data_IF_783122353200
#
_entry.id   IF_783122353200
#
_cell.length_a   1.000
_cell.length_b   1.000
_cell.length_c   1.000
_cell.angle_alpha   90.00
_cell.angle_beta   90.00
_cell.angle_gamma   90.00
#
_symmetry.space_group_name_H-M   'P 1'
#
loop_
_entity.id
_entity.type
_entity.pdbx_description
1 polymer ?
#
# COMPACT_ATOMS: atom_id res chain seq x y z
N UNK A 1 -10.90 -50.24 -17.79
CA UNK A 1 -11.02 -48.75 -18.40
C UNK A 1 -10.91 -47.53 -18.11
N UNK A 2 -10.25 -47.53 -16.32
CA UNK A 2 -9.78 -46.28 -15.94
C UNK A 2 -8.03 -45.93 -16.27
N UNK A 3 -7.12 -46.91 -16.57
CA UNK A 3 -5.91 -46.80 -16.63
C UNK A 3 -5.96 -46.18 -17.87
N UNK A 4 -6.91 -46.33 -19.45
CA UNK A 4 -6.50 -45.97 -20.54
C UNK A 4 -6.98 -44.72 -20.41
N UNK A 5 -7.64 -43.89 -19.70
CA UNK A 5 -8.52 -42.62 -18.88
C UNK A 5 -7.28 -42.25 -18.73
N UNK A 6 -6.57 -42.52 -17.67
CA UNK A 6 -5.24 -41.66 -17.01
C UNK A 6 -4.10 -41.60 -18.07
N UNK A 7 -4.47 -42.45 -19.09
CA UNK A 7 -3.18 -42.63 -20.01
C UNK A 7 -3.41 -41.43 -20.82
N UNK A 8 -4.77 -41.55 -21.59
CA UNK A 8 -4.89 -40.51 -22.45
C UNK A 8 -4.79 -39.22 -21.76
N UNK A 9 -5.02 -38.99 -20.71
CA UNK A 9 -5.29 -37.31 -19.51
C UNK A 9 -3.56 -36.93 -19.59
N UNK A 10 -2.95 -37.65 -19.38
CA UNK A 10 -1.37 -37.48 -19.36
C UNK A 10 -0.27 -37.47 -20.79
N UNK A 11 -1.19 -38.12 -21.59
CA UNK A 11 -0.42 -37.73 -22.88
C UNK A 11 -1.36 -36.74 -23.59
N UNK A 12 -2.08 -36.34 -23.40
CA UNK A 12 -2.59 -35.34 -23.92
C UNK A 12 -2.43 -33.80 -24.41
N UNK A 13 -1.17 -33.51 -23.44
CA UNK A 13 -0.33 -32.66 -23.42
C UNK A 13 1.32 -33.06 -23.18
N UNK A 14 1.57 -34.20 -23.74
CA UNK A 14 2.92 -34.39 -23.96
C UNK A 14 4.03 -33.44 -24.54
N UNK A 15 3.42 -33.14 -25.57
CA UNK A 15 3.98 -31.82 -26.69
C UNK A 15 3.93 -30.73 -26.26
N UNK A 16 2.63 -30.58 -25.62
CA UNK A 16 2.09 -28.96 -24.77
C UNK A 16 3.58 -28.31 -24.42
N UNK A 17 3.97 -27.22 -24.40
CA UNK A 17 4.24 -26.12 -23.65
C UNK A 17 4.07 -25.70 -22.72
N UNK A 18 4.58 -25.83 -21.12
CA UNK A 18 3.98 -25.05 -19.35
C UNK A 18 3.43 -24.41 -19.98
N UNK A 19 2.43 -24.20 -18.63
CA UNK A 19 1.32 -23.21 -18.66
C UNK A 19 2.16 -21.70 -18.61
N UNK A 20 3.47 -21.66 -18.03
CA UNK A 20 4.52 -20.46 -17.68
C UNK A 20 4.98 -19.57 -18.58
N UNK A 21 5.44 -21.17 -19.80
CA UNK A 21 5.96 -20.61 -20.93
C UNK A 21 4.88 -20.22 -22.24
N UNK A 22 3.48 -20.23 -21.75
CA UNK A 22 2.58 -19.42 -22.70
C UNK A 22 2.34 -18.54 -22.24
N UNK A 23 2.68 -18.22 -21.23
CA UNK A 23 2.52 -16.98 -20.85
C UNK A 23 3.64 -15.84 -20.85
N UNK A 24 4.85 -16.45 -20.34
CA UNK A 24 6.26 -15.77 -21.23
C UNK A 24 6.28 -15.68 -22.59
N UNK A 25 5.55 -15.91 -23.55
CA UNK A 25 4.93 -16.03 -24.47
C UNK A 25 4.21 -15.04 -24.88
N UNK A 26 3.42 -14.83 -24.71
CA UNK A 26 2.07 -14.36 -24.44
C UNK A 26 2.73 -12.41 -24.30
N UNK A 27 3.18 -12.48 -23.08
CA UNK A 27 4.11 -11.32 -22.75
C UNK A 27 5.33 -11.08 -23.40
N UNK A 28 5.98 -11.44 -24.66
CA UNK A 28 6.96 -11.73 -25.39
C UNK A 28 8.61 -11.44 -24.72
N UNK A 29 8.42 -12.15 -23.63
CA UNK A 29 9.54 -12.05 -23.16
C UNK A 29 10.38 -13.19 -23.01
N UNK A 30 9.79 -14.50 -23.85
CA UNK A 30 10.67 -15.56 -24.69
C UNK A 30 11.80 -15.07 -25.77
N UNK A 31 13.09 -15.70 -25.75
CA UNK A 31 13.74 -15.42 -26.76
C UNK A 31 13.29 -15.66 -28.29
N UNK A 32 13.73 -15.01 -29.36
CA UNK A 32 13.13 -15.48 -30.57
C UNK A 32 13.21 -16.62 -30.97
N UNK A 33 14.09 -17.17 -30.60
CA UNK A 33 14.10 -18.89 -30.71
C UNK A 33 12.55 -19.58 -30.44
N UNK A 34 12.15 -19.14 -29.53
CA UNK A 34 11.34 -20.06 -28.43
C UNK A 34 10.70 -19.82 -28.86
N UNK A 35 10.15 -18.29 -29.12
CA UNK A 35 8.43 -17.81 -29.67
C UNK A 35 8.34 -18.18 -30.83
N UNK A 36 9.04 -18.22 -31.62
CA UNK A 36 8.65 -19.08 -33.05
C UNK A 36 8.52 -20.55 -32.84
N UNK A 37 8.96 -21.51 -32.13
CA UNK A 37 8.37 -22.83 -31.13
C UNK A 37 6.97 -22.30 -31.23
N UNK A 38 6.87 -22.06 -30.10
CA UNK A 38 5.60 -21.67 -29.26
C UNK A 38 4.73 -21.33 -30.38
N UNK A 39 4.88 -20.55 -31.46
CA UNK A 39 3.73 -19.92 -32.45
C UNK A 39 3.52 -20.78 -33.22
N UNK A 40 4.76 -21.86 -33.65
CA UNK A 40 4.10 -23.08 -34.63
C UNK A 40 3.52 -23.71 -34.06
N UNK A 41 3.65 -24.31 -33.17
CA UNK A 41 2.25 -25.09 -31.72
C UNK A 41 1.19 -24.68 -31.56
N UNK A 42 0.82 -23.44 -31.40
CA UNK A 42 -0.18 -22.64 -31.06
C UNK A 42 -1.13 -22.74 -32.14
N UNK A 43 -0.43 -21.92 -33.28
CA UNK A 43 -1.63 -22.77 -34.68
C UNK A 43 -2.12 -23.40 -34.79
N UNK A 44 -1.44 -24.64 -34.23
CA UNK A 44 -1.82 -26.03 -34.84
C UNK A 44 -2.24 -26.95 -33.62
N UNK A 45 -1.98 -26.51 -32.42
CA UNK A 45 -2.94 -26.92 -31.22
C UNK A 45 -3.99 -26.21 -30.55
N UNK A 46 -4.97 -26.75 -30.55
CA UNK A 46 -6.36 -26.03 -30.17
C UNK A 46 -6.59 -25.65 -28.88
N UNK A 47 -5.87 -26.73 -28.21
CA UNK A 47 -5.82 -26.25 -26.35
C UNK A 47 -4.80 -25.13 -25.98
N UNK A 48 -3.99 -25.14 -26.61
CA UNK A 48 -2.56 -24.07 -26.15
C UNK A 48 -3.53 -22.12 -26.55
N UNK A 49 -4.51 -22.95 -27.81
CA UNK A 49 -5.24 -21.61 -28.25
C UNK A 49 -6.27 -20.95 -27.28
N UNK A 50 -7.02 -21.89 -26.76
CA UNK A 50 -7.68 -21.97 -25.68
C UNK A 50 -7.05 -21.15 -24.40
N UNK A 51 -6.23 -21.97 -24.05
CA UNK A 51 -5.73 -21.32 -22.75
C UNK A 51 -4.70 -19.95 -22.91
N UNK A 52 -4.55 -19.34 -23.95
CA UNK A 52 -3.91 -18.24 -24.60
C UNK A 52 -4.74 -17.29 -24.31
N UNK A 53 -6.53 -17.90 -24.93
CA UNK A 53 -7.31 -17.19 -24.45
C UNK A 53 -8.29 -16.50 -23.24
N UNK A 54 -8.44 -17.61 -22.70
CA UNK A 54 -8.29 -17.52 -21.23
C UNK A 54 -7.37 -16.82 -20.65
N UNK A 55 -6.25 -16.86 -20.88
CA UNK A 55 -5.33 -16.15 -20.23
C UNK A 55 -5.44 -14.58 -20.85
N UNK A 56 -5.82 -14.47 -21.88
CA UNK A 56 -6.00 -12.71 -22.38
C UNK A 56 -7.22 -12.66 -21.60
N UNK A 57 -8.58 -12.81 -21.63
CA UNK A 57 -9.63 -12.73 -21.05
C UNK A 57 -9.34 -12.33 -19.20
N UNK A 58 -8.99 -12.89 -18.97
CA UNK A 58 -8.30 -13.06 -16.88
C UNK A 58 -7.67 -11.28 -17.25
N UNK A 59 -6.54 -11.42 -18.23
CA UNK A 59 -5.90 -10.23 -18.23
C UNK A 59 -7.01 -8.85 -18.36
N UNK A 60 -7.58 -8.97 -18.78
CA UNK A 60 -8.76 -7.90 -19.59
C UNK A 60 -9.66 -7.68 -18.25
N UNK A 61 -10.26 -8.60 -17.32
CA UNK A 61 -11.21 -8.61 -16.22
C UNK A 61 -10.66 -7.98 -15.18
N UNK A 62 -9.08 -8.25 -14.84
CA UNK A 62 -8.47 -8.07 -14.01
C UNK A 62 -8.25 -6.25 -14.43
N UNK A 63 -8.59 -5.61 -13.47
CA UNK A 63 -8.62 -4.18 -13.19
C UNK A 63 -7.14 -3.51 -13.06
N UNK A 64 -6.53 -3.13 -14.08
CA UNK A 64 -5.19 -2.84 -14.28
C UNK A 64 -5.57 -1.33 -13.18
N UNK A 65 -5.06 -0.92 -12.86
CA UNK A 65 -5.40 0.86 -12.69
C UNK A 65 -5.02 1.64 -14.25
N UNK A 66 -5.99 2.04 -14.31
CA UNK A 66 -5.41 3.31 -15.36
C UNK A 66 -4.23 4.14 -15.42
N UNK A 67 -3.25 3.53 -16.45
CA UNK A 67 -2.10 4.71 -16.02
C UNK A 67 -2.44 6.24 -16.24
N UNK A 68 -2.22 6.80 -15.12
CA UNK A 68 -3.07 8.24 -15.35
C UNK A 68 -2.19 9.13 -17.14
N UNK A 69 -3.17 10.25 -17.36
CA UNK A 69 -3.31 10.30 -18.25
C UNK A 69 -2.14 11.88 -18.18
N UNK A 70 -1.52 12.20 -19.30
CA UNK A 70 -0.80 13.13 -19.57
C UNK A 70 -0.94 14.08 -18.69
N UNK A 71 -1.94 14.60 -18.74
CA UNK A 71 -3.18 15.49 -18.43
C UNK A 71 -2.95 15.79 -16.44
N UNK A 72 -2.81 14.59 -16.33
CA UNK A 72 -2.40 14.36 -14.54
C UNK A 72 -0.72 14.10 -14.39
N UNK A 73 -0.05 14.11 -15.35
CA UNK A 73 1.46 13.54 -14.99
C UNK A 73 1.93 15.80 -14.36
N UNK A 74 0.87 16.69 -14.78
CA UNK A 74 1.22 17.98 -14.17
C UNK A 74 0.44 18.26 -13.02
N UNK A 75 -0.43 17.53 -12.74
CA UNK A 75 -0.92 17.60 -11.22
C UNK A 75 1.05 16.77 -10.44
N UNK A 76 1.08 17.56 -9.45
CA UNK A 76 2.59 17.23 -9.02
C UNK A 76 2.24 15.50 -8.43
N UNK A 77 3.04 14.69 -8.62
CA UNK A 77 3.31 13.18 -8.13
C UNK A 77 3.83 13.75 -6.26
N UNK A 78 2.27 14.29 -6.28
CA UNK A 78 1.83 13.22 -4.30
C UNK A 78 2.08 12.55 -4.16
N UNK A 79 3.31 11.94 -3.40
CA UNK A 79 3.60 10.52 -3.17
C UNK A 79 2.46 9.98 -2.23
N UNK A 80 1.51 9.29 -2.01
CA UNK A 80 0.41 9.17 -0.75
C UNK A 80 0.79 7.70 0.15
N UNK A 81 1.16 8.16 1.21
CA UNK A 81 1.54 7.03 2.33
C UNK A 81 0.15 6.80 3.52
N UNK A 82 0.11 5.05 3.78
CA UNK A 82 -0.55 5.28 5.00
C UNK A 82 0.10 4.67 5.97
N UNK A 83 -0.02 5.59 7.49
CA UNK A 83 0.97 5.53 8.71
C UNK A 83 0.16 4.24 9.12
N UNK A 84 0.85 2.61 9.57
CA UNK A 84 0.67 1.52 10.12
C UNK A 84 0.79 1.64 11.18
N UNK A 85 -0.64 1.48 12.28
CA UNK A 85 -0.39 1.55 14.01
C UNK A 85 0.47 0.37 14.27
N UNK A 86 1.45 0.24 15.12
CA UNK A 86 2.60 -0.75 15.45
C UNK A 86 1.84 -1.88 16.76
N UNK A 87 2.12 -2.62 16.87
CA UNK A 87 1.75 -3.21 18.58
C UNK A 87 2.94 -2.42 19.24
N UNK A 88 2.04 -2.02 20.46
CA UNK A 88 2.60 -1.71 21.59
C UNK A 88 3.85 -2.61 22.48
N UNK A 89 5.04 -2.29 21.83
CA UNK A 89 6.05 -2.92 22.78
C UNK A 89 6.03 -3.22 24.00
N UNK A 90 6.53 -4.17 25.00
CA UNK A 90 6.42 -4.25 26.21
C UNK A 90 8.04 -3.34 26.56
N UNK A 91 7.55 -1.67 26.56
CA UNK A 91 8.70 -1.14 27.31
C UNK A 91 8.35 -1.67 28.86
N UNK A 92 9.61 -1.16 29.60
CA UNK A 92 9.44 -1.16 31.31
C UNK A 92 8.81 -0.36 31.49
N UNK A 93 7.61 -0.26 32.01
CA UNK A 93 6.54 0.34 32.64
C UNK A 93 6.78 0.80 33.81
N UNK A 94 7.20 1.98 34.36
CA UNK A 94 6.91 2.96 35.86
C UNK A 94 5.59 2.70 35.71
N UNK A 95 5.26 2.39 37.08
CA UNK A 95 4.37 2.00 37.73
C UNK A 95 3.79 3.46 37.89
N UNK A 96 2.58 3.52 37.08
CA UNK A 96 1.58 4.76 37.24
C UNK A 96 1.43 5.53 36.24
N UNK A 97 2.56 4.99 35.17
CA UNK A 97 2.37 6.12 34.17
C UNK A 97 1.60 5.17 32.63
N UNK A 98 0.23 5.92 32.39
CA UNK A 98 -0.18 4.89 31.60
C UNK A 98 0.26 5.52 30.01
N UNK A 99 0.98 4.19 29.29
CA UNK A 99 1.55 4.29 28.32
C UNK A 99 0.62 4.48 26.92
N UNK A 100 0.26 6.60 27.10
CA UNK A 100 -0.57 6.74 25.80
C UNK A 100 -0.09 6.55 24.22
N UNK A 101 1.47 6.54 24.43
CA UNK A 101 2.10 6.39 23.05
C UNK A 101 2.20 5.26 22.32
N UNK A 102 2.06 5.87 20.88
CA UNK A 102 1.42 4.64 20.09
C UNK A 102 2.68 4.98 18.79
N UNK A 103 2.94 4.24 18.12
CA UNK A 103 4.10 3.90 17.30
C UNK A 103 3.23 3.79 15.86
N UNK A 104 3.39 4.89 14.63
CA UNK A 104 3.13 4.59 12.80
C UNK A 104 4.36 4.35 12.16
N UNK A 105 4.36 3.13 11.48
CA UNK A 105 5.35 3.31 10.37
C UNK A 105 4.81 3.64 9.25
N UNK A 106 5.16 4.57 8.69
CA UNK A 106 4.60 5.15 6.97
C UNK A 106 6.46 4.12 5.79
N UNK A 107 5.73 3.26 5.68
CA UNK A 107 6.68 2.26 4.91
C UNK A 107 8.24 2.30 4.85
N UNK A 108 9.16 2.92 3.86
CA UNK A 108 10.12 3.38 3.65
C UNK A 108 11.12 4.73 4.43
N UNK A 109 9.85 5.57 4.65
CA UNK A 109 10.07 6.41 5.15
C UNK A 109 10.50 6.80 6.45
N UNK A 110 9.53 6.03 7.43
CA UNK A 110 10.05 6.60 8.85
C UNK A 110 9.14 6.19 10.08
N UNK A 111 9.15 6.23 10.94
CA UNK A 111 8.66 6.39 12.07
C UNK A 111 7.51 7.79 12.54
N UNK A 112 6.61 7.90 12.77
CA UNK A 112 5.48 9.08 13.56
C UNK A 112 5.21 8.42 14.94
N UNK A 113 5.78 9.08 15.88
CA UNK A 113 5.41 8.62 17.38
C UNK A 113 4.06 9.93 17.92
N UNK A 114 2.98 9.42 18.22
CA UNK A 114 2.04 10.47 19.28
C UNK A 114 1.68 9.96 20.19
N UNK A 115 1.79 10.96 20.91
CA UNK A 115 1.48 10.79 22.78
C UNK A 115 0.48 12.38 22.76
N UNK A 116 -0.44 10.96 24.13
CA UNK A 116 -2.07 12.02 24.49
C UNK A 116 -1.36 12.62 25.72
N UNK A 117 -1.53 13.81 26.01
CA UNK A 117 -0.68 14.61 27.34
C UNK A 117 -2.14 15.29 28.01
N UNK A 118 -2.42 14.86 29.14
CA UNK A 118 -3.54 15.26 30.09
C UNK A 118 -2.64 16.64 30.93
N UNK A 119 -3.50 18.30 30.49
CA UNK A 119 -2.95 19.13 31.35
C UNK A 119 -3.96 19.06 32.38
N UNK A 120 -3.37 19.77 33.59
CA UNK A 120 -4.25 20.14 34.58
C UNK A 120 -5.76 21.01 34.19
N UNK A 121 -6.98 20.65 34.76
CA UNK A 121 -8.06 20.91 34.30
C UNK A 121 -9.20 20.50 32.74
N UNK A 122 -8.49 18.91 33.19
CA UNK A 122 -8.95 17.72 31.82
C UNK A 122 -8.84 18.47 30.20
N UNK A 123 -8.46 19.17 29.47
CA UNK A 123 -7.85 19.73 28.73
C UNK A 123 -6.58 18.54 28.21
N UNK A 124 -6.98 18.06 26.96
CA UNK A 124 -5.92 16.81 26.95
C UNK A 124 -5.11 17.76 25.31
N UNK A 125 -3.82 17.26 25.01
CA UNK A 125 -3.33 17.85 24.13
C UNK A 125 -2.65 16.74 23.15
N UNK A 126 -2.36 16.69 21.95
CA UNK A 126 -2.36 15.48 21.09
C UNK A 126 -0.50 16.09 20.32
N UNK A 127 0.97 15.52 20.78
CA UNK A 127 2.20 15.46 20.40
C UNK A 127 2.26 14.59 19.46
N UNK A 128 3.12 14.87 18.58
CA UNK A 128 3.41 14.34 17.59
C UNK A 128 5.13 14.70 17.11
N UNK A 129 5.85 13.49 16.65
CA UNK A 129 7.07 13.49 16.63
C UNK A 129 7.58 12.82 15.24
N UNK A 130 7.65 13.06 13.93
CA UNK A 130 8.46 12.28 13.16
C UNK A 130 9.69 12.09 13.24
N UNK A 131 10.13 10.98 12.57
CA UNK A 131 11.20 10.48 13.48
C UNK A 131 11.76 9.93 11.52
N UNK A 132 12.87 9.74 11.07
CA UNK A 132 13.09 9.49 9.98
C UNK A 132 12.97 10.19 8.37
N UNK A 133 11.54 10.74 8.64
CA UNK A 133 11.27 11.12 7.49
C UNK A 133 11.20 13.07 7.66
N UNK A 134 12.15 13.55 6.65
CA UNK A 134 12.31 14.94 6.64
C UNK A 134 11.10 16.01 6.96
N UNK A 135 11.22 16.85 7.86
CA UNK A 135 9.67 17.77 8.55
C UNK A 135 9.53 19.17 7.52
N UNK A 136 10.65 19.25 6.44
CA UNK A 136 10.72 20.25 5.73
C UNK A 136 9.18 20.80 4.99
N UNK A 137 8.51 21.89 5.45
CA UNK A 137 6.96 21.77 4.69
C UNK A 137 6.02 20.93 5.33
N UNK A 138 6.28 20.32 6.24
CA UNK A 138 4.98 19.21 6.61
C UNK A 138 4.11 20.41 7.37
N UNK A 139 2.54 20.22 6.81
CA UNK A 139 1.56 20.80 8.38
C UNK A 139 1.00 19.63 8.59
N UNK A 140 1.04 19.22 9.90
CA UNK A 140 -0.24 18.46 10.65
C UNK A 140 -1.94 18.82 10.36
N UNK A 141 -2.62 18.16 9.90
CA UNK A 141 -3.69 18.22 10.38
C UNK A 141 -4.66 17.62 10.79
N UNK A 142 -5.27 17.87 11.66
CA UNK A 142 -6.28 17.18 12.84
C UNK A 142 -7.91 16.53 12.08
N UNK A 143 -8.45 15.88 11.93
CA UNK A 143 -10.16 15.55 11.08
C UNK A 143 -10.50 15.00 12.73
N UNK A 144 -11.87 14.90 12.29
CA UNK A 144 -13.27 14.20 13.20
C UNK A 144 -14.53 14.28 12.00
N UNK A 145 -14.28 13.06 11.59
CA UNK A 145 -14.57 12.14 10.54
C UNK A 145 -14.00 12.97 9.51
N UNK A 146 -15.33 13.96 8.34
CA UNK A 146 -15.23 15.06 7.66
C UNK A 146 -15.06 16.79 8.27
N UNK A 147 -14.88 16.83 9.34
CA UNK A 147 -14.53 17.97 10.01
C UNK A 147 -12.73 18.42 10.33
N UNK A 148 -12.74 19.01 9.54
CA UNK A 148 -11.20 19.73 9.71
C UNK A 148 -11.15 20.47 11.46
N UNK A 149 -10.21 20.16 12.17
CA UNK A 149 -10.25 20.65 13.49
C UNK A 149 -9.37 21.78 13.90
N UNK A 150 -8.09 21.19 13.16
CA UNK A 150 -6.60 21.94 13.61
C UNK A 150 -5.90 21.84 12.26
N UNK A 151 -5.51 22.54 11.99
CA UNK A 151 -4.20 22.48 11.06
C UNK A 151 -2.76 23.22 11.80
N UNK A 152 -1.33 22.77 12.12
CA UNK A 152 -0.54 23.37 12.74
C UNK A 152 0.59 23.04 11.91
N UNK A 153 1.82 23.76 11.81
CA UNK A 153 3.00 23.32 11.34
C UNK A 153 3.75 22.68 12.07
N UNK A 154 4.69 21.63 10.92
CA UNK A 154 5.74 20.72 11.50
C UNK A 154 7.01 21.44 11.75
N UNK A 155 7.19 21.53 12.66
CA UNK A 155 9.08 22.18 13.17
C UNK A 155 10.07 21.66 12.49
N UNK A 156 11.12 21.79 12.58
CA UNK A 156 12.17 21.71 11.74
C UNK A 156 12.93 20.40 12.61
N UNK A 157 12.17 20.33 13.66
CA UNK A 157 12.72 18.75 14.31
C UNK A 157 11.53 18.00 14.28
N UNK A 158 11.01 18.11 13.60
CA UNK A 158 9.29 16.64 13.06
C UNK A 158 8.76 16.96 13.97
N UNK A 159 8.89 18.19 15.26
CA UNK A 159 7.68 17.81 16.48
C UNK A 159 6.57 18.61 15.54
N UNK A 160 4.86 18.34 16.37
CA UNK A 160 3.79 19.25 15.91
C UNK A 160 2.96 18.95 17.68
N UNK A 161 1.97 20.08 17.69
CA UNK A 161 1.01 19.99 18.76
C UNK A 161 -0.17 20.22 18.74
N UNK A 162 -1.21 19.53 18.88
CA UNK A 162 -2.60 20.13 19.29
C UNK A 162 -2.90 20.29 20.16
N UNK A 163 -3.62 21.88 20.55
CA UNK A 163 -4.04 21.95 22.10
C UNK A 163 -5.60 21.89 21.95
N UNK A 164 -6.32 21.76 23.10
CA UNK A 164 -7.50 21.45 23.10
C UNK A 164 -8.60 20.48 22.46
N UNK A 165 -7.61 19.14 22.51
CA UNK A 165 -8.26 17.97 21.58
C UNK A 165 -9.09 17.42 22.45
N UNK A 166 -10.35 16.98 22.31
CA UNK A 166 -11.41 16.47 22.87
C UNK A 166 -11.32 15.00 22.94
N UNK A 167 -11.84 13.80 23.67
CA UNK A 167 -11.75 12.48 23.52
C UNK A 167 -12.78 11.89 22.54
N UNK A 168 -11.59 11.19 21.39
CA UNK A 168 -12.66 10.51 19.97
C UNK A 168 -11.68 9.79 19.32
N UNK A 169 -12.43 9.77 18.33
CA UNK A 169 -11.54 8.87 17.14
C UNK A 169 -11.08 10.32 15.94
N UNK A 170 -9.85 10.09 15.56
CA UNK A 170 -9.52 11.51 14.51
C UNK A 170 -8.78 10.41 13.48
N UNK A 171 -8.73 11.76 12.16
CA UNK A 171 -7.94 11.03 11.30
C UNK A 171 -6.33 12.26 11.17
N UNK A 172 -5.50 11.86 11.13
CA UNK A 172 -4.06 12.77 11.09
C UNK A 172 -3.46 12.96 9.59
N UNK A 173 -3.97 13.94 8.87
CA UNK A 173 -2.92 14.04 7.72
C UNK A 173 -1.85 15.10 7.81
N UNK A 174 -0.41 14.71 7.64
CA UNK A 174 0.68 15.07 7.27
C UNK A 174 0.86 15.05 5.75
N UNK A 175 0.98 16.65 5.49
CA UNK A 175 1.18 16.72 4.40
C UNK A 175 2.04 18.30 4.04
N UNK A 176 3.43 18.08 2.78
CA UNK A 176 3.94 19.08 2.27
C UNK A 176 3.21 19.32 0.29
N UNK A 177 3.95 19.61 -0.13
CA UNK A 177 4.37 20.38 -1.75
C UNK A 177 4.67 18.60 -2.21
N UNK A 178 5.14 17.59 -1.43
CA UNK A 178 5.87 16.02 -1.97
C UNK A 178 4.63 15.14 -1.67
N UNK A 179 4.68 14.80 -0.71
CA UNK A 179 4.31 13.65 0.02
C UNK A 179 2.54 14.17 0.74
N UNK A 180 2.12 13.30 1.22
CA UNK A 180 0.99 12.92 1.77
C UNK A 180 0.96 11.74 2.92
N UNK A 181 0.66 11.37 4.42
CA UNK A 181 1.04 11.00 4.77
C UNK A 181 -0.71 10.90 6.01
N UNK A 182 -1.08 9.34 5.85
CA UNK A 182 -2.68 9.52 6.49
C UNK A 182 -2.12 8.77 7.58
N UNK A 183 -2.69 9.02 8.77
CA UNK A 183 -2.78 8.16 10.15
C UNK A 183 -4.23 8.23 9.98
N UNK A 184 -4.77 6.89 10.28
CA UNK A 184 -5.97 6.66 10.54
C UNK A 184 -6.46 5.87 11.90
N UNK A 185 -7.71 6.33 12.35
CA UNK A 185 -8.18 5.57 13.71
C UNK A 185 -7.24 6.40 15.24
N UNK A 186 -6.74 7.56 14.85
CA UNK A 186 -5.59 8.20 16.06
C UNK A 186 -6.82 8.36 17.37
N UNK A 187 -6.61 7.77 18.08
CA UNK A 187 -7.64 7.89 19.49
C UNK A 187 -7.33 8.85 20.59
N UNK A 188 -8.16 9.72 20.51
CA UNK A 188 -7.55 10.85 21.97
C UNK A 188 -8.44 10.50 23.32
#
# INVERSE_FOLDING_TARGET
MELENLLRHNLYRYECPDALTLGEYHNKLLPSVEQRRIRKHVEKCPHCQQELQTLQQFLKEAPLPEPPGVVERIAQEIEVFVGRLLPPRPAFQVRGMANSMRYYEVLDLGQITLDVQELPGGVRSLVGLMLGIPPSGFEASLWNGDVLLQTVPVSALGNFVFENVSSGRYYLLLKNHKCEIHLLDVSV
#
